data_IF_811148920596
#
_entry.id   IF_811148920596
#
_cell.length_a   1.000
_cell.length_b   1.000
_cell.length_c   1.000
_cell.angle_alpha   90.00
_cell.angle_beta   90.00
_cell.angle_gamma   90.00
#
_symmetry.space_group_name_H-M   'P 1'
#
loop_
_entity.id
_entity.type
_entity.pdbx_description
1 polymer ?
#
# COMPACT_ATOMS: atom_id res chain seq x y z
N UNK A 1 10.74 -9.58 -7.22
CA UNK A 1 11.16 -9.16 -8.39
C UNK A 1 10.43 -7.74 -8.36
N UNK A 2 11.34 -6.96 -8.54
CA UNK A 2 11.34 -5.23 -8.29
C UNK A 2 11.21 -4.68 -9.47
N UNK A 3 9.97 -4.39 -10.01
CA UNK A 3 9.87 -3.65 -11.68
C UNK A 3 10.56 -2.03 -11.31
N UNK A 4 11.42 -1.72 -11.95
CA UNK A 4 12.19 -0.46 -11.68
C UNK A 4 11.15 0.84 -12.70
N UNK A 5 10.92 0.98 -13.63
CA UNK A 5 10.41 1.15 -14.24
C UNK A 5 9.13 0.48 -14.63
N UNK A 6 7.44 1.35 -14.34
CA UNK A 6 6.34 1.08 -14.75
C UNK A 6 5.67 0.96 -15.89
N UNK A 7 6.11 1.36 -16.77
CA UNK A 7 6.07 1.34 -18.19
C UNK A 7 6.17 0.29 -18.76
N UNK A 8 7.25 0.43 -18.22
CA UNK A 8 8.27 -1.22 -19.04
C UNK A 8 6.81 -2.34 -18.12
N UNK A 9 6.69 -2.41 -16.89
CA UNK A 9 6.45 -3.35 -15.97
C UNK A 9 4.76 -3.23 -16.79
N UNK A 10 3.91 -2.66 -17.03
CA UNK A 10 2.80 -2.12 -17.96
C UNK A 10 2.82 -3.15 -19.31
N UNK A 11 3.78 -2.88 -20.08
CA UNK A 11 4.03 -3.05 -21.22
C UNK A 11 4.09 -4.62 -20.95
N UNK A 12 5.02 -5.63 -20.45
CA UNK A 12 5.11 -6.37 -20.49
C UNK A 12 3.76 -7.42 -19.99
N UNK A 13 3.35 -7.04 -19.05
CA UNK A 13 1.96 -7.44 -18.69
C UNK A 13 0.75 -7.23 -19.27
N UNK A 14 1.19 -6.39 -20.45
CA UNK A 14 0.21 -6.66 -21.37
C UNK A 14 0.48 -7.53 -22.72
N UNK A 15 1.59 -7.97 -23.02
CA UNK A 15 1.93 -8.37 -23.89
C UNK A 15 1.46 -10.07 -23.39
N UNK A 16 1.74 -10.61 -21.99
CA UNK A 16 1.28 -11.66 -21.33
C UNK A 16 -0.15 -11.78 -21.03
N UNK A 17 -0.95 -11.00 -21.58
CA UNK A 17 -2.13 -10.79 -22.14
C UNK A 17 -3.27 -10.66 -20.82
N UNK A 18 -2.30 -9.79 -19.78
CA UNK A 18 -3.42 -9.86 -18.64
C UNK A 18 -4.52 -8.70 -18.58
N UNK A 19 -5.69 -8.92 -17.78
CA UNK A 19 -6.64 -8.07 -17.85
C UNK A 19 -6.53 -6.71 -17.43
N UNK A 20 -6.96 -6.16 -18.15
CA UNK A 20 -6.13 -4.43 -18.13
C UNK A 20 -6.22 -3.59 -16.23
N UNK A 21 -7.38 -4.30 -15.51
CA UNK A 21 -7.51 -3.68 -14.18
C UNK A 21 -6.78 -4.79 -13.45
N UNK A 22 -6.23 -6.06 -13.79
CA UNK A 22 -4.48 -6.22 -13.07
C UNK A 22 -3.88 -5.92 -13.35
N UNK A 23 -3.61 -5.43 -14.61
CA UNK A 23 -2.27 -4.47 -14.43
C UNK A 23 -2.15 -3.15 -14.29
N UNK A 24 -3.24 -2.72 -13.73
CA UNK A 24 -3.44 -1.18 -13.10
C UNK A 24 -3.40 -1.71 -11.46
N UNK A 25 -3.76 -2.97 -11.38
CA UNK A 25 -3.81 -2.82 -9.98
C UNK A 25 -1.98 -3.59 -9.82
N UNK A 26 -1.36 -3.98 -10.44
CA UNK A 26 0.25 -4.59 -10.41
C UNK A 26 0.98 -3.56 -10.48
N UNK A 27 0.15 -2.35 -11.43
CA UNK A 27 1.01 -0.92 -11.49
C UNK A 27 1.41 -0.57 -10.51
N UNK A 28 0.10 0.17 -9.32
CA UNK A 28 -0.67 0.46 -8.40
C UNK A 28 0.08 0.28 -7.24
N UNK A 29 0.41 -1.26 -6.75
CA UNK A 29 1.11 -1.73 -6.00
C UNK A 29 2.36 -1.03 -6.10
N UNK A 30 2.80 -2.25 -7.24
CA UNK A 30 4.64 -1.85 -7.74
C UNK A 30 4.85 -0.38 -7.01
N UNK A 31 4.50 0.62 -7.89
CA UNK A 31 3.87 2.27 -7.58
C UNK A 31 4.82 2.73 -6.30
N UNK A 32 3.44 1.85 -4.74
CA UNK A 32 3.44 2.12 -3.79
C UNK A 32 4.43 1.36 -2.93
N UNK A 33 5.42 0.14 -3.50
CA UNK A 33 6.30 -0.63 -3.08
C UNK A 33 7.35 0.24 -3.10
N UNK A 34 8.06 0.93 -4.56
CA UNK A 34 9.57 1.77 -5.23
C UNK A 34 9.44 2.94 -3.46
N UNK A 35 8.23 3.83 -3.36
CA UNK A 35 8.06 4.66 -2.62
C UNK A 35 8.33 4.25 -0.92
N UNK A 36 7.45 2.50 -0.60
CA UNK A 36 8.17 2.45 1.06
C UNK A 36 9.49 2.15 0.93
N UNK A 37 9.70 1.52 -0.33
CA UNK A 37 11.81 0.86 -0.16
C UNK A 37 12.49 1.98 0.32
N UNK A 38 12.60 3.03 -0.39
CA UNK A 38 13.05 4.31 -0.36
C UNK A 38 12.93 4.80 0.94
N UNK A 39 11.50 4.60 1.75
CA UNK A 39 11.46 5.36 3.01
C UNK A 39 12.18 3.92 4.16
N UNK A 40 12.37 2.99 3.72
CA UNK A 40 12.91 2.11 4.66
C UNK A 40 14.51 1.89 3.95
N UNK A 41 14.77 2.27 3.37
CA UNK A 41 16.53 2.62 2.91
C UNK A 41 16.87 4.06 3.48
N UNK A 42 16.07 5.00 3.88
CA UNK A 42 16.07 5.75 4.25
C UNK A 42 15.61 5.81 6.06
N UNK A 43 15.41 4.80 6.45
CA UNK A 43 15.10 4.39 7.64
C UNK A 43 14.19 4.92 8.07
N UNK A 44 13.25 5.28 7.72
CA UNK A 44 11.97 6.03 8.05
C UNK A 44 10.75 5.10 8.61
N UNK A 45 11.05 3.59 8.35
CA UNK A 45 10.28 2.25 8.41
C UNK A 45 11.03 1.00 8.59
N UNK A 46 10.69 0.10 9.59
CA UNK A 46 11.31 -0.74 9.71
C UNK A 46 11.58 -1.67 8.66
N UNK A 47 12.51 -2.79 8.64
CA UNK A 47 12.73 -3.69 8.23
C UNK A 47 13.80 -3.41 6.73
N UNK A 48 14.40 -4.31 6.04
CA UNK A 48 14.83 -3.72 4.36
C UNK A 48 14.17 -3.75 3.65
N UNK A 49 13.14 -4.29 3.62
CA UNK A 49 12.08 -4.10 2.15
C UNK A 49 10.62 -4.07 3.02
N UNK A 50 9.98 -3.65 1.66
CA UNK A 50 8.57 -3.14 2.57
C UNK A 50 7.37 -4.76 2.62
N UNK A 51 7.30 -4.73 3.77
CA UNK A 51 6.70 -6.33 3.75
C UNK A 51 4.80 -6.26 3.43
N UNK A 52 4.50 -7.65 3.13
CA UNK A 52 3.09 -8.11 2.28
C UNK A 52 2.78 -8.87 3.88
N UNK A 53 1.30 -8.75 4.54
CA UNK A 53 0.72 -9.39 5.49
C UNK A 53 -0.56 -10.47 4.88
N UNK A 54 -0.03 -12.04 5.60
CA UNK A 54 -1.27 -12.62 5.69
C UNK A 54 -1.90 -12.77 7.26
N UNK A 55 -3.49 -12.23 6.80
CA UNK A 55 -3.86 -12.56 7.97
C UNK A 55 -5.56 -12.96 8.27
N UNK A 56 -5.29 -14.10 8.81
CA UNK A 56 -6.42 -15.11 8.38
C UNK A 56 -6.27 -15.85 6.97
N UNK A 57 -8.13 -15.59 6.62
CA UNK A 57 -8.14 -15.83 5.41
C UNK A 57 -7.48 -14.59 4.38
N UNK A 58 -7.43 -13.80 4.76
CA UNK A 58 -7.28 -12.60 3.76
C UNK A 58 -5.41 -11.64 3.78
N UNK A 59 -5.39 -11.19 3.02
CA UNK A 59 -4.11 -10.05 2.54
C UNK A 59 -3.89 -9.09 2.66
N UNK A 60 -3.32 -8.12 3.16
CA UNK A 60 -2.77 -6.66 3.15
C UNK A 60 -1.57 -6.61 2.77
N UNK A 61 -1.68 -5.15 1.38
CA UNK A 61 -0.55 -5.68 0.24
C UNK A 61 0.49 -4.77 0.94
N UNK A 62 0.21 -3.84 2.45
CA UNK A 62 1.53 -3.72 2.70
C UNK A 62 1.33 -3.48 4.26
N UNK A 63 2.49 -3.82 4.92
CA UNK A 63 2.89 -3.45 6.54
C UNK A 63 3.86 -2.76 6.54
N UNK A 64 3.52 -1.78 7.73
CA UNK A 64 4.62 -0.82 7.94
C UNK A 64 4.66 -0.62 9.61
N UNK A 65 5.91 -0.69 10.10
CA UNK A 65 6.24 -0.51 11.17
C UNK A 65 7.17 1.05 10.83
N UNK A 66 6.63 1.65 12.37
CA UNK A 66 7.15 2.85 11.78
C UNK A 66 8.06 3.49 12.61
N UNK A 67 9.26 3.99 12.38
CA UNK A 67 10.35 4.10 13.04
C UNK A 67 10.36 5.59 14.30
N UNK A 68 9.14 6.29 13.79
CA UNK A 68 8.79 7.43 14.31
C UNK A 68 7.90 7.36 15.15
N UNK A 69 6.89 6.86 15.12
CA UNK A 69 6.11 7.11 16.13
C UNK A 69 5.90 5.20 16.99
N UNK A 70 6.73 4.44 16.38
CA UNK A 70 6.60 3.15 16.84
C UNK A 70 5.61 2.27 16.60
N UNK A 71 4.31 2.98 16.01
CA UNK A 71 3.40 2.03 15.26
C UNK A 71 3.10 1.38 14.04
N UNK A 72 2.32 0.19 13.83
CA UNK A 72 2.06 -0.68 12.96
C UNK A 72 0.85 0.30 11.89
N UNK A 73 1.30 0.36 10.49
CA UNK A 73 0.22 1.24 9.72
C UNK A 73 -0.10 -0.17 8.67
N UNK A 74 -1.19 -0.50 8.05
CA UNK A 74 -1.58 -1.08 7.54
C UNK A 74 -1.50 0.03 5.88
N UNK A 75 -1.68 -0.77 4.89
CA UNK A 75 -1.49 0.21 3.60
C UNK A 75 -2.17 -0.74 2.69
N UNK A 76 -3.39 -0.01 1.79
CA UNK A 76 -3.86 -0.87 1.37
C UNK A 76 -4.32 -0.17 -0.30
N UNK A 77 -3.66 -0.96 -1.49
CA UNK A 77 -3.73 -0.20 -2.61
C UNK A 77 -5.32 -0.41 -3.49
N UNK A 78 -5.63 0.37 -3.91
CA UNK A 78 -7.04 0.09 -5.25
C UNK A 78 -7.19 0.75 -6.37
N UNK A 79 -7.31 -0.19 -7.27
CA UNK A 79 -7.72 0.10 -8.35
C UNK A 79 -9.47 0.79 -8.71
N UNK A 80 -10.11 0.51 -7.13
CA UNK A 80 -11.65 0.54 -7.07
C UNK A 80 -12.29 0.59 -5.64
N UNK A 81 -13.62 0.34 -5.43
CA UNK A 81 -14.35 0.84 -4.30
C UNK A 81 -14.06 -0.43 -3.22
N UNK A 82 -13.79 -1.59 -3.48
CA UNK A 82 -14.17 -2.67 -2.24
C UNK A 82 -13.18 -2.11 -1.11
N UNK A 83 -13.95 -1.97 -0.29
CA UNK A 83 -13.18 -2.57 1.75
C UNK A 83 -12.96 -3.39 1.43
N UNK A 84 -11.58 -3.27 2.11
CA UNK A 84 -10.74 -4.64 2.38
C UNK A 84 -11.28 -5.07 3.77
N UNK A 85 -11.54 -6.09 3.48
CA UNK A 85 -12.00 -7.11 5.28
C UNK A 85 -10.65 -7.35 5.62
N UNK A 86 -9.93 -7.44 5.20
CA UNK A 86 -8.80 -8.11 6.37
C UNK A 86 -8.07 -6.86 6.64
N UNK A 87 -7.56 -5.72 6.08
CA UNK A 87 -7.28 -4.26 6.63
C UNK A 87 -8.04 -3.66 7.63
N UNK A 88 -9.29 -4.28 7.80
CA UNK A 88 -10.14 -3.74 8.83
C UNK A 88 -10.49 -4.14 9.92
N UNK A 89 -10.36 -5.44 9.88
CA UNK A 89 -10.15 -6.57 10.42
C UNK A 89 -8.70 -6.22 11.73
N UNK A 90 -7.55 -6.07 10.58
CA UNK A 90 -6.62 -5.92 11.39
C UNK A 90 -6.60 -4.72 12.35
N UNK A 91 -7.10 -3.47 11.40
CA UNK A 91 -7.13 -2.52 12.29
C UNK A 91 -7.89 -2.68 13.97
N UNK A 92 -9.65 -3.34 13.51
CA UNK A 92 -10.37 -3.68 15.27
C UNK A 92 -9.50 -4.73 16.13
N UNK A 93 -8.82 -5.29 15.38
CA UNK A 93 -7.89 -6.89 16.26
C UNK A 93 -6.35 -5.77 16.65
N UNK A 94 -6.55 -4.85 16.89
CA UNK A 94 -5.19 -3.99 17.02
C UNK A 94 -3.83 -4.49 16.34
N UNK A 95 -4.11 -5.25 15.06
CA UNK A 95 -2.39 -5.79 15.05
C UNK A 95 -1.85 -4.81 13.90
N UNK A 96 -2.64 -3.41 13.61
CA UNK A 96 -2.13 -2.35 13.21
C UNK A 96 -2.94 -0.90 13.52
N UNK A 97 -2.54 0.33 14.10
CA UNK A 97 -2.86 1.47 14.77
C UNK A 97 -3.82 2.45 13.71
N UNK A 98 -3.09 2.56 12.51
CA UNK A 98 -3.64 3.05 11.31
C UNK A 98 -3.37 2.24 10.26
N UNK A 99 -4.52 2.75 9.08
CA UNK A 99 -4.60 2.16 7.89
C UNK A 99 -4.89 3.37 6.75
N UNK A 100 -3.84 3.34 5.76
CA UNK A 100 -4.05 3.84 4.32
C UNK A 100 -5.09 3.26 3.54
N UNK A 101 -5.70 3.65 2.67
CA UNK A 101 -6.08 3.64 1.70
C UNK A 101 -5.64 4.10 0.71
N UNK A 102 -5.42 3.98 -0.28
CA UNK A 102 -4.30 4.49 -1.47
C UNK A 102 -5.56 4.39 -2.31
N UNK A 103 -5.86 5.15 -3.48
CA UNK A 103 -7.39 5.40 -4.69
C UNK A 103 -6.79 6.05 -5.60
N UNK A 104 -6.49 5.55 -7.21
CA UNK A 104 -6.83 6.49 -8.07
C UNK A 104 -8.26 7.26 -8.00
N UNK A 105 -9.10 7.37 -7.68
CA UNK A 105 -10.12 7.91 -7.80
C UNK A 105 -10.75 8.80 -6.99
N UNK A 106 -10.09 9.28 -6.04
CA UNK A 106 -10.46 10.09 -4.53
C UNK A 106 -9.57 11.44 -4.79
N UNK A 107 -10.32 12.14 -3.44
CA UNK A 107 -9.39 13.71 -3.14
C UNK A 107 -8.95 13.25 -1.68
N UNK A 108 -9.16 12.16 -1.12
CA UNK A 108 -8.78 12.07 0.03
C UNK A 108 -9.85 12.22 0.93
N UNK A 109 -9.57 11.82 2.06
CA UNK A 109 -10.15 11.57 3.40
C UNK A 109 -9.49 10.81 4.80
N UNK A 110 -10.12 11.48 6.08
CA UNK A 110 -9.88 11.35 7.08
C UNK A 110 -11.22 10.41 7.95
N UNK A 111 -11.22 9.49 8.73
CA UNK A 111 -12.62 8.59 9.34
C UNK A 111 -11.71 7.16 10.49
N UNK A 112 -11.26 8.46 11.29
CA UNK A 112 -10.58 8.09 12.90
C UNK A 112 -9.12 7.51 12.33
N UNK A 113 -8.89 6.30 12.17
CA UNK A 113 -8.03 6.13 11.89
C UNK A 113 -7.69 5.38 10.66
N UNK A 114 -8.05 5.39 9.91
CA UNK A 114 -8.21 5.21 8.42
C UNK A 114 -8.12 6.89 7.56
N UNK A 115 -7.13 6.42 7.03
CA UNK A 115 -6.59 8.01 5.90
C UNK A 115 -6.85 7.11 4.38
N UNK A 116 -8.01 7.61 3.82
CA UNK A 116 -7.68 7.64 2.35
C UNK A 116 -7.07 8.74 1.56
N UNK A 117 -6.18 8.36 0.75
CA UNK A 117 -5.11 9.06 0.19
C UNK A 117 -4.61 9.00 -1.66
N UNK A 118 -5.03 10.03 -2.47
CA UNK A 118 -4.77 9.88 -3.95
C UNK A 118 -3.80 8.88 -4.13
N UNK A 119 -3.25 8.00 -4.70
CA UNK A 119 -1.92 6.94 -4.64
C UNK A 119 -0.51 7.74 -5.21
N UNK A 120 -0.94 8.32 -6.12
CA UNK A 120 -0.22 9.64 -6.74
C UNK A 120 0.69 10.48 -5.57
N UNK A 121 0.07 10.83 -4.46
CA UNK A 121 0.53 11.24 -3.28
C UNK A 121 1.03 10.43 -2.39
N UNK A 122 1.47 9.11 -2.59
CA UNK A 122 2.20 8.29 -1.89
C UNK A 122 3.36 8.44 -0.78
N UNK A 123 4.48 9.40 -1.92
CA UNK A 123 5.82 9.74 -1.45
C UNK A 123 5.29 11.34 -0.71
N UNK A 124 3.87 11.46 -0.21
CA UNK A 124 4.15 12.49 1.02
C UNK A 124 3.31 12.11 1.99
N UNK A 125 2.96 10.42 1.98
CA UNK A 125 2.91 10.38 3.21
C UNK A 125 3.60 9.99 4.54
N UNK A 126 3.09 10.46 5.69
CA UNK A 126 4.54 9.87 6.63
C UNK A 126 3.60 8.86 7.67
N UNK A 127 4.48 8.56 8.62
CA UNK A 127 4.31 7.26 9.51
C UNK A 127 4.34 7.74 10.86
N UNK A 128 3.43 8.81 11.07
CA UNK A 128 3.30 9.86 12.19
C UNK A 128 2.09 10.30 12.54
N UNK A 129 1.03 9.33 13.27
CA UNK A 129 -0.12 8.84 13.81
C UNK A 129 -1.04 9.79 14.27
#
# INVERSE_FOLDING_TARGET
>A
WELPDLGVAGYFLDIAGTQPDTISGIINENFVYLYLKKKADNQEIAGLAPMYALYKDGELDFFVNSRKDYQNYGIEVKAGRAVGKTADRMLTDGKIQYLYLLKGDTFGGMEGKKRTVPVYLMGRISFEG
#
